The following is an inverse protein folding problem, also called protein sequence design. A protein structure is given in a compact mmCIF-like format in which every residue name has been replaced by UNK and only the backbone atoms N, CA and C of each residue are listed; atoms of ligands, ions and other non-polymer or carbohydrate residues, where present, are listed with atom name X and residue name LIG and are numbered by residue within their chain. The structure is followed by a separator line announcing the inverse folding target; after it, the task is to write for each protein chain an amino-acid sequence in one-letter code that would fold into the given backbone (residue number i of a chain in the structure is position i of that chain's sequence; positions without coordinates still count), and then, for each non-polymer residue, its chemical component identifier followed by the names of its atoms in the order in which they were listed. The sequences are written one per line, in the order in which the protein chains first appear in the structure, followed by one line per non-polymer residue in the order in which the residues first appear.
data_IF_874613575123
#
_entry.id   IF_874613575123
#
_cell.length_a   1.000
_cell.length_b   1.000
_cell.length_c   1.000
_cell.angle_alpha   90.00
_cell.angle_beta   90.00
_cell.angle_gamma   90.00
#
_symmetry.space_group_name_H-M   'P 1'
#
loop_
_entity.id
_entity.type
_entity.pdbx_description
1 polymer ?
#
# COMPACT_ATOMS: atom_id res chain seq x y z
N UNK A 1 -15.66 -7.81 -3.98
CA UNK A 1 -14.72 -7.22 -3.42
C UNK A 1 -13.46 -6.77 -4.86
N UNK A 2 -12.53 -6.13 -4.27
CA UNK A 2 -11.58 -5.06 -5.12
C UNK A 2 -10.33 -5.06 -4.51
N UNK A 3 -9.44 -5.13 -4.51
CA UNK A 3 -8.09 -4.59 -4.34
C UNK A 3 -7.95 -3.23 -5.17
N UNK A 4 -8.18 -2.15 -4.58
CA UNK A 4 -7.27 -1.14 -5.31
C UNK A 4 -5.99 -0.29 -4.53
N UNK A 5 -4.86 -0.12 -5.64
CA UNK A 5 -3.90 1.19 -5.36
C UNK A 5 -4.67 2.58 -5.24
N UNK A 6 -4.44 3.30 -4.95
CA UNK A 6 -4.60 4.04 -4.76
C UNK A 6 -3.39 5.68 -4.19
N UNK A 7 -3.05 6.54 -4.73
CA UNK A 7 -2.31 7.40 -4.91
C UNK A 7 -2.33 8.80 -4.43
N UNK A 8 -1.90 9.69 -3.57
CA UNK A 8 -2.12 11.00 -3.47
C UNK A 8 -1.14 12.29 -4.30
N UNK A 9 -1.92 12.62 -5.32
CA UNK A 9 -1.82 13.44 -6.15
C UNK A 9 -2.35 14.82 -6.10
N UNK A 10 -1.57 16.14 -5.31
CA UNK A 10 -1.93 17.01 -5.37
C UNK A 10 -2.94 17.25 -4.11
N UNK A 11 -3.09 16.12 -3.33
CA UNK A 11 -4.00 15.84 -1.82
C UNK A 11 -4.84 15.38 -2.50
N UNK A 12 -5.30 14.87 -3.54
CA UNK A 12 -6.59 14.14 -3.69
C UNK A 12 -6.25 12.44 -4.14
N UNK A 13 -7.20 11.46 -3.75
CA UNK A 13 -6.79 10.46 -3.70
C UNK A 13 -7.21 10.07 -5.43
N UNK A 14 -5.90 9.25 -6.17
CA UNK A 14 -6.27 9.19 -7.67
C UNK A 14 -6.08 7.48 -7.81
N UNK A 15 -7.15 7.06 -8.25
CA UNK A 15 -6.84 5.54 -8.18
C UNK A 15 -6.12 4.79 -9.28
N UNK A 16 -5.14 4.46 -9.22
CA UNK A 16 -4.03 3.67 -10.16
C UNK A 16 -4.73 2.31 -10.71
N UNK A 17 -5.09 1.33 -10.20
CA UNK A 17 -5.12 0.19 -10.50
C UNK A 17 -6.56 -0.56 -9.53
N UNK A 18 -7.24 -1.13 -10.47
CA UNK A 18 -8.46 -1.72 -9.78
C UNK A 18 -8.58 -3.50 -9.95
N UNK A 19 -8.59 -4.44 -8.98
CA UNK A 19 -8.26 -5.45 -9.54
C UNK A 19 -9.14 -6.16 -8.81
N UNK A 20 -10.33 -7.09 -9.54
CA UNK A 20 -11.29 -7.99 -8.81
C UNK A 20 -10.90 -8.68 -8.06
N UNK A 21 -11.44 -9.20 -7.00
CA UNK A 21 -10.66 -10.41 -5.83
C UNK A 21 -11.87 -11.34 -5.90
N UNK A 22 -11.43 -12.68 -6.37
CA UNK A 22 -12.17 -13.75 -5.97
C UNK A 22 -12.20 -13.99 -4.58
N UNK A 23 -11.22 -14.23 -4.21
CA UNK A 23 -11.04 -14.52 -2.17
C UNK A 23 -10.87 -13.55 -1.45
N UNK A 24 -10.75 -13.98 0.13
CA UNK A 24 -10.59 -13.41 0.96
C UNK A 24 -8.96 -12.97 1.51
N UNK A 25 -8.60 -13.46 0.72
CA UNK A 25 -7.25 -13.32 1.47
C UNK A 25 -6.74 -12.97 0.61
N UNK A 26 -5.64 -11.65 0.71
CA UNK A 26 -4.55 -11.21 0.17
C UNK A 26 -3.24 -10.58 0.64
N UNK A 27 -2.16 -10.99 0.57
CA UNK A 27 -0.69 -10.51 0.79
C UNK A 27 -0.62 -9.30 -0.17
N UNK A 28 -0.02 -7.91 1.29
CA UNK A 28 0.49 -7.08 0.30
C UNK A 28 1.51 -6.76 1.27
N UNK A 29 2.23 -6.05 -0.05
CA UNK A 29 4.20 -5.51 0.10
C UNK A 29 4.16 -3.97 -0.21
N UNK A 30 5.24 -3.75 0.16
CA UNK A 30 5.43 -2.53 -0.33
C UNK A 30 7.23 -2.49 -0.25
N UNK A 31 7.46 -2.01 -1.51
CA UNK A 31 9.17 -1.70 -1.40
C UNK A 31 9.77 -0.58 -1.40
N UNK A 32 10.55 -0.14 -0.55
CA UNK A 32 10.90 1.08 -0.43
C UNK A 32 12.59 1.55 -1.18
N UNK A 33 12.95 2.81 -2.22
CA UNK A 33 14.14 2.60 -2.51
C UNK A 33 14.90 4.15 -1.60
N UNK A 34 15.51 4.09 -0.79
CA UNK A 34 15.90 5.62 -0.69
C UNK A 34 17.78 5.60 -0.57
N UNK A 35 17.77 4.59 -1.30
CA UNK A 35 19.28 4.69 -1.76
C UNK A 35 18.85 5.76 -2.26
N UNK A 36 20.79 6.35 -2.66
CA UNK A 36 20.93 8.14 -3.40
C UNK A 36 19.56 8.94 -2.98
N UNK A 37 19.02 9.01 -2.54
CA UNK A 37 17.52 9.74 -2.26
C UNK A 37 16.65 9.64 -3.11
N UNK A 38 16.69 8.37 -3.89
CA UNK A 38 15.66 7.88 -4.71
C UNK A 38 14.35 8.38 -4.34
N UNK A 39 14.37 8.02 -2.97
CA UNK A 39 12.45 8.31 -2.39
C UNK A 39 11.53 7.52 -3.46
N UNK A 40 11.50 6.48 -3.40
CA UNK A 40 10.28 6.02 -4.36
C UNK A 40 10.14 4.30 -3.94
N UNK A 41 8.30 4.50 -3.68
CA UNK A 41 8.02 3.14 -2.82
C UNK A 41 7.06 2.50 -4.31
N UNK A 42 7.13 0.90 -4.50
CA UNK A 42 6.72 0.38 -5.33
C UNK A 42 5.60 -0.55 -4.58
N UNK A 43 4.50 -1.16 -5.00
CA UNK A 43 3.54 -1.62 -4.29
C UNK A 43 3.28 -3.09 -5.10
N UNK A 44 2.83 -3.73 -4.34
CA UNK A 44 2.75 -5.19 -4.79
C UNK A 44 1.52 -6.05 -4.04
N UNK A 45 0.94 -6.99 -4.44
CA UNK A 45 0.07 -8.09 -3.98
C UNK A 45 0.56 -9.33 -4.76
N UNK A 46 0.03 -10.33 -3.53
CA UNK A 46 -0.25 -11.91 -3.72
C UNK A 46 -1.38 -12.33 -3.39
N UNK A 47 -1.29 -13.57 -3.77
CA UNK A 47 -2.85 -14.57 -3.70
C UNK A 47 -2.75 -15.62 -3.18
N UNK A 48 -1.08 -15.75 -2.92
CA UNK A 48 -0.36 -17.54 -2.29
C UNK A 48 0.82 -17.20 -1.33
N UNK A 49 1.13 -15.56 -1.64
CA UNK A 49 2.52 -15.33 -0.66
C UNK A 49 3.47 -15.56 -1.44
N UNK A 50 3.42 -16.24 -2.71
CA UNK A 50 4.69 -16.69 -3.26
C UNK A 50 4.96 -15.75 -4.66
N UNK A 51 4.02 -15.69 -5.28
CA UNK A 51 3.93 -14.86 -6.66
C UNK A 51 3.51 -13.37 -6.62
N UNK A 52 4.60 -12.79 -6.38
CA UNK A 52 4.92 -11.27 -6.13
C UNK A 52 3.94 -10.23 -7.48
N UNK A 53 3.16 -9.86 -7.52
CA UNK A 53 2.67 -8.75 -8.84
C UNK A 53 2.44 -6.94 -8.53
N UNK A 54 3.26 -6.52 -9.07
CA UNK A 54 3.29 -4.98 -8.53
C UNK A 54 1.56 -4.87 -9.63
N UNK A 55 1.56 -3.60 -8.37
CA UNK A 55 0.24 -3.04 -8.29
C UNK A 55 0.14 -1.30 -8.71
N UNK A 56 -0.31 -1.03 -9.81
CA UNK A 56 -0.28 0.69 -9.93
C UNK A 56 1.03 1.09 -10.08
N UNK A 57 1.14 2.80 -9.79
CA UNK A 57 2.33 3.64 -10.47
C UNK A 57 3.62 3.42 -9.04
N UNK A 58 4.59 3.75 -9.52
CA UNK A 58 5.61 4.13 -8.13
C UNK A 58 5.17 5.39 -7.69
N UNK A 59 5.18 5.49 -6.35
CA UNK A 59 5.00 6.46 -5.37
C UNK A 59 6.23 7.13 -5.34
N UNK A 60 6.31 8.63 -5.49
CA UNK A 60 7.70 8.85 -5.96
C UNK A 60 7.25 10.29 -4.36
N UNK A 61 8.09 9.64 -3.65
CA UNK A 61 8.14 10.18 -2.05
C UNK A 61 8.39 11.43 -1.85
N UNK A 62 7.79 12.47 -1.04
CA UNK A 62 8.36 13.86 -0.92
C UNK A 62 7.89 13.92 0.51
N UNK A 63 9.30 15.02 1.10
CA UNK A 63 9.33 15.16 2.75
C UNK A 63 8.78 16.53 2.31
N UNK A 64 7.29 16.71 2.99
CA UNK A 64 7.23 17.90 3.23
C UNK A 64 7.11 18.51 4.62
N UNK A 65 7.03 20.06 5.03
CA UNK A 65 6.96 20.36 6.49
C UNK A 65 6.18 20.13 6.85
N UNK A 66 4.24 20.73 6.77
CA UNK A 66 3.55 20.34 7.36
C UNK A 66 3.37 19.17 8.52
N UNK A 67 3.42 18.17 7.86
CA UNK A 67 3.44 17.08 8.97
C UNK A 67 5.14 16.60 9.53
N UNK A 68 6.20 17.25 9.19
CA UNK A 68 7.46 17.10 9.78
C UNK A 68 7.71 15.59 10.63
N UNK A 69 7.21 14.69 9.60
CA UNK A 69 7.37 13.32 9.81
C UNK A 69 7.76 12.60 8.93
N UNK A 70 8.60 11.42 8.71
CA UNK A 70 9.06 10.34 7.65
C UNK A 70 7.83 9.42 7.56
N UNK A 71 8.25 9.15 6.34
CA UNK A 71 6.95 8.12 5.61
C UNK A 71 6.45 7.27 7.00
N UNK A 72 5.85 6.83 7.05
CA UNK A 72 5.46 5.04 7.53
C UNK A 72 4.54 4.26 7.21
N UNK A 73 4.66 2.84 7.60
CA UNK A 73 3.72 1.77 6.81
C UNK A 73 2.60 2.13 7.70
N UNK A 74 1.16 1.96 7.24
CA UNK A 74 -0.06 1.96 8.15
C UNK A 74 -0.68 0.51 7.92
N UNK A 75 -1.45 -0.24 8.63
CA UNK A 75 -2.50 -0.76 8.60
C UNK A 75 -3.64 -0.24 9.14
N UNK A 76 -4.66 -0.23 8.31
CA UNK A 76 -6.46 0.34 8.87
C UNK A 76 -7.08 0.44 8.10
N UNK A 77 -8.38 -0.01 8.52
CA UNK A 77 -9.87 -0.45 8.32
C UNK A 77 -11.05 0.52 8.70
N UNK A 78 -11.83 0.72 8.08
CA UNK A 78 -12.77 1.94 8.34
C UNK A 78 -13.94 1.53 7.38
N UNK A 79 -14.93 2.01 7.71
CA UNK A 79 -16.14 2.05 6.52
C UNK A 79 -16.76 3.39 6.27
N UNK A 80 -17.34 3.35 4.96
CA UNK A 80 -17.67 4.51 4.65
C UNK A 80 -19.28 4.54 4.29
N UNK A 81 -19.90 3.74 4.66
CA UNK A 81 -21.45 3.26 4.17
C UNK A 81 -21.96 2.46 5.87
N UNK A 82 -21.54 1.52 5.94
CA UNK A 82 -22.56 0.86 7.03
C UNK A 82 -20.93 0.31 7.78
N UNK A 83 -20.81 0.74 9.71
CA UNK A 83 -20.32 0.13 10.33
C UNK A 83 -20.55 -1.39 10.95
N UNK A 84 -19.33 -1.91 11.32
CA UNK A 84 -19.62 -3.73 12.34
C UNK A 84 -18.29 -4.46 10.84
N UNK A 85 -17.97 -4.18 10.05
CA UNK A 85 -17.27 -4.69 9.29
C UNK A 85 -15.57 -4.69 10.41
N UNK A 86 -14.98 -5.89 9.88
CA UNK A 86 -13.20 -6.12 10.36
C UNK A 86 -12.66 -6.43 9.57
N UNK A 87 -11.56 -6.41 9.78
CA UNK A 87 -10.49 -7.03 8.59
C UNK A 87 -9.01 -8.00 9.47
N UNK A 88 -9.28 -8.89 9.49
CA UNK A 88 -8.03 -9.90 10.12
C UNK A 88 -6.65 -9.78 9.93
N UNK A 89 -5.36 -9.02 10.30
CA UNK A 89 -4.53 -8.84 9.83
C UNK A 89 -3.39 -9.76 10.82
N UNK A 90 -2.89 -10.89 9.94
CA UNK A 90 -2.45 -12.38 10.29
C UNK A 90 -0.97 -12.11 11.07
N UNK A 91 -0.33 -10.99 9.99
CA UNK A 91 1.19 -10.85 10.35
C UNK A 91 1.95 -9.20 9.66
N UNK A 92 2.29 -8.50 10.09
CA UNK A 92 3.31 -7.69 9.64
C UNK A 92 5.04 -8.18 9.39
N UNK A 93 5.42 -8.03 8.01
CA UNK A 93 6.91 -7.98 8.49
C UNK A 93 7.55 -6.98 7.63
N UNK A 94 8.86 -7.02 8.27
CA UNK A 94 9.81 -5.85 7.34
C UNK A 94 10.89 -6.59 7.30
N UNK A 95 11.44 -6.27 6.07
CA UNK A 95 13.14 -6.64 5.95
C UNK A 95 13.86 -5.43 5.34
N UNK A 96 14.76 -5.27 5.52
CA UNK A 96 16.22 -4.56 4.74
C UNK A 96 16.36 -4.64 3.56
N UNK A 97 15.84 -6.05 2.99
CA UNK A 97 15.71 -5.92 1.57
C UNK A 97 17.19 -6.59 0.94
N UNK A 98 18.07 -7.13 2.29
CA UNK A 98 19.65 -7.63 2.12
C UNK A 98 18.61 -9.81 1.92
#
# INVERSE_FOLDING_TARGET
KSLVMVLSENDEPIEKELIPLATDRVYLKIACDFKERADKATFFYSLDAQDWKPIGDTLQMRYTLPHFMGYRFGLFSYATRETGGYADFDYYRVSDGN
#
